data_IF_923040526451
#
_entry.id   IF_923040526451
#
_cell.length_a   1.000
_cell.length_b   1.000
_cell.length_c   1.000
_cell.angle_alpha   90.00
_cell.angle_beta   90.00
_cell.angle_gamma   90.00
#
_symmetry.space_group_name_H-M   'P 1'
#
loop_
_entity.id
_entity.type
_entity.pdbx_description
1 polymer ?
#
# COMPACT_ATOMS: atom_id res chain seq x y z
N UNK A 1 -13.45 14.51 2.10
CA UNK A 1 -14.08 13.28 1.41
C UNK A 1 -12.72 13.07 0.17
N UNK A 2 -12.19 11.24 0.13
CA UNK A 2 -11.18 10.96 -0.62
C UNK A 2 -11.10 11.31 -1.90
N UNK A 3 -10.73 12.10 -2.66
CA UNK A 3 -10.35 11.95 -4.28
C UNK A 3 -10.28 10.85 -4.92
N UNK A 4 -9.43 9.97 -4.32
CA UNK A 4 -9.22 8.41 -4.55
C UNK A 4 -10.40 7.49 -4.88
N UNK A 5 -11.03 7.66 -4.12
CA UNK A 5 -12.27 6.88 -3.50
C UNK A 5 -13.59 7.49 -4.73
N UNK A 6 -13.53 8.66 -5.03
CA UNK A 6 -14.27 9.51 -5.95
C UNK A 6 -14.02 9.06 -7.59
N UNK A 7 -13.07 9.34 -7.72
CA UNK A 7 -12.60 9.41 -8.83
C UNK A 7 -12.84 7.92 -9.80
N UNK A 8 -13.08 7.07 -8.98
CA UNK A 8 -13.75 5.10 -9.30
C UNK A 8 -14.66 4.86 -8.97
N UNK A 9 -15.66 5.67 -8.57
CA UNK A 9 -16.95 5.78 -7.85
C UNK A 9 -16.96 4.78 -6.51
N UNK A 10 -16.16 4.48 -6.08
CA UNK A 10 -16.46 3.69 -4.87
C UNK A 10 -16.77 4.12 -3.53
N UNK A 11 -17.48 3.35 -2.47
CA UNK A 11 -17.52 3.65 -1.60
C UNK A 11 -16.21 3.83 -0.59
N UNK A 12 -15.82 4.96 0.44
CA UNK A 12 -14.79 4.73 1.29
C UNK A 12 -14.99 3.52 2.39
N UNK A 13 -14.04 2.53 1.97
CA UNK A 13 -14.30 1.25 2.59
C UNK A 13 -12.53 0.33 2.58
N UNK A 14 -12.35 0.23 3.39
CA UNK A 14 -10.98 -1.14 3.67
C UNK A 14 -11.37 -1.80 2.56
N UNK A 15 -12.50 -2.64 2.50
CA UNK A 15 -12.64 -4.00 1.75
C UNK A 15 -13.17 -3.45 -0.09
N UNK A 16 -12.40 -3.64 -0.52
CA UNK A 16 -12.60 -2.77 -1.95
C UNK A 16 -12.56 -3.96 -3.10
N UNK A 17 -13.46 -3.97 -4.28
CA UNK A 17 -13.60 -5.12 -5.48
C UNK A 17 -12.56 -4.69 -6.04
N UNK A 18 -11.27 -5.47 -5.88
CA UNK A 18 -9.48 -5.49 -6.80
C UNK A 18 -10.81 -5.28 -8.23
N UNK A 19 -11.65 -6.10 -8.63
CA UNK A 19 -11.75 -6.49 -10.24
C UNK A 19 -12.51 -5.02 -10.57
N UNK A 20 -13.37 -4.82 -9.44
CA UNK A 20 -14.11 -3.87 -10.10
C UNK A 20 -13.19 -2.09 -10.05
N UNK A 21 -13.09 -1.78 -9.28
CA UNK A 21 -11.52 -1.18 -8.97
C UNK A 21 -10.43 -0.85 -10.70
N UNK A 22 -10.02 -2.24 -11.01
CA UNK A 22 -9.06 -2.79 -12.04
C UNK A 22 -9.81 -2.18 -13.33
N UNK A 23 -11.01 -2.51 -13.22
CA UNK A 23 -11.68 -2.51 -14.94
C UNK A 23 -12.26 -1.12 -14.85
N UNK A 24 -12.60 -0.10 -13.65
CA UNK A 24 -13.12 1.05 -13.89
C UNK A 24 -11.75 2.14 -14.06
N UNK A 25 -10.53 1.68 -13.60
CA UNK A 25 -8.97 2.42 -13.82
C UNK A 25 -8.86 2.16 -15.30
N UNK A 26 -9.15 1.12 -15.69
CA UNK A 26 -8.76 0.88 -16.93
C UNK A 26 -9.97 1.19 -18.24
N UNK A 27 -11.24 1.73 -17.86
CA UNK A 27 -11.56 2.08 -18.24
C UNK A 27 -11.81 3.71 -18.47
N UNK A 28 -11.32 4.49 -17.72
CA UNK A 28 -11.22 6.00 -17.89
C UNK A 28 -9.51 5.93 -17.99
N UNK A 29 -8.99 5.41 -18.24
CA UNK A 29 -6.94 5.31 -18.78
C UNK A 29 -7.49 5.17 -20.06
N UNK A 30 -8.27 4.57 -20.78
CA UNK A 30 -8.36 4.60 -22.10
C UNK A 30 -9.28 6.04 -22.85
N UNK A 31 -10.19 6.51 -21.81
CA UNK A 31 -10.84 7.66 -21.81
C UNK A 31 -10.16 8.44 -22.30
N UNK A 32 -9.19 8.53 -21.19
CA UNK A 32 -8.61 10.17 -20.96
C UNK A 32 -7.02 9.73 -21.54
N UNK A 33 -6.86 8.56 -22.10
CA UNK A 33 -5.28 8.43 -22.72
C UNK A 33 -4.90 9.70 -23.70
N UNK A 34 -3.87 10.49 -23.76
CA UNK A 34 -3.30 11.60 -24.51
C UNK A 34 -3.53 10.61 -26.06
N UNK A 35 -3.32 9.70 -26.12
CA UNK A 35 -3.60 9.11 -28.06
C UNK A 35 -4.32 10.01 -28.36
N UNK A 36 -5.84 10.23 -27.76
CA UNK A 36 -6.87 10.05 -28.56
C UNK A 36 -7.20 11.48 -28.64
N UNK A 37 -6.19 12.23 -27.16
CA UNK A 37 -5.90 14.22 -27.86
C UNK A 37 -5.37 14.50 -28.65
N UNK A 38 -4.74 13.74 -29.67
CA UNK A 38 -3.39 13.87 -30.10
C UNK A 38 -4.07 15.25 -31.66
N UNK A 39 -5.03 15.48 -31.91
CA UNK A 39 -6.25 16.18 -32.89
C UNK A 39 -6.74 17.29 -31.76
N UNK A 40 -6.75 17.26 -30.47
CA UNK A 40 -7.46 18.39 -29.69
C UNK A 40 -6.64 19.51 -29.30
N UNK A 41 -7.37 20.47 -28.92
CA UNK A 41 -6.37 21.81 -28.23
C UNK A 41 -5.40 21.73 -27.32
N UNK A 42 -4.32 22.74 -27.06
CA UNK A 42 -3.31 22.73 -26.39
C UNK A 42 -3.66 22.42 -25.05
N UNK A 43 -4.91 22.89 -24.54
CA UNK A 43 -5.43 23.35 -23.32
C UNK A 43 -6.30 21.67 -23.03
N UNK A 44 -6.69 20.99 -23.92
CA UNK A 44 -7.64 19.81 -23.73
C UNK A 44 -6.54 18.62 -23.68
N UNK A 45 -5.44 18.87 -24.31
CA UNK A 45 -4.06 17.78 -24.42
C UNK A 45 -3.58 17.56 -22.71
N UNK A 46 -2.99 18.95 -22.22
CA UNK A 46 -2.79 19.13 -20.86
C UNK A 46 -3.87 18.77 -20.02
N UNK A 47 -5.72 18.77 -20.28
CA UNK A 47 -6.34 18.42 -19.24
C UNK A 47 -5.79 16.62 -18.54
N UNK A 48 -5.75 15.96 -20.11
CA UNK A 48 -5.99 14.39 -20.59
C UNK A 48 -4.62 14.11 -20.00
N UNK A 49 -3.11 14.48 -19.70
CA UNK A 49 -2.08 14.44 -19.28
C UNK A 49 -2.55 14.09 -17.90
N UNK A 50 -2.79 15.60 -17.35
CA UNK A 50 -3.28 15.57 -16.08
C UNK A 50 -4.42 14.63 -15.22
N UNK A 51 -5.27 14.29 -16.14
CA UNK A 51 -6.32 13.70 -15.69
C UNK A 51 -5.54 12.01 -15.62
N UNK A 52 -4.97 11.17 -16.23
CA UNK A 52 -4.24 10.30 -16.80
C UNK A 52 -3.59 10.29 -15.25
N UNK A 53 -2.44 11.06 -14.99
CA UNK A 53 -1.85 10.94 -13.71
C UNK A 53 -2.90 11.13 -12.54
N UNK A 54 -3.55 11.64 -12.44
CA UNK A 54 -4.93 11.67 -10.95
C UNK A 54 -4.91 10.44 -10.81
N UNK A 55 -5.55 9.55 -11.93
CA UNK A 55 -6.12 8.13 -12.43
C UNK A 55 -5.21 7.17 -11.74
N UNK A 56 -3.73 7.38 -12.37
CA UNK A 56 -2.39 6.61 -11.92
C UNK A 56 -2.14 6.82 -10.57
N UNK A 57 -2.16 7.81 -9.88
CA UNK A 57 -2.00 7.72 -8.58
C UNK A 57 -3.23 7.66 -7.39
N UNK A 58 -4.30 7.65 -7.83
CA UNK A 58 -5.68 7.24 -7.42
C UNK A 58 -5.53 5.81 -7.17
N UNK A 59 -5.05 4.86 -8.65
CA UNK A 59 -5.21 3.44 -8.86
C UNK A 59 -3.98 2.95 -7.81
N UNK A 60 -2.59 3.50 -7.72
CA UNK A 60 -1.85 2.86 -6.66
C UNK A 60 -2.48 3.24 -5.00
N UNK A 61 -2.82 4.07 -5.13
CA UNK A 61 -3.80 4.20 -3.88
C UNK A 61 -4.26 3.24 -3.46
N UNK A 62 -5.71 3.30 -4.07
CA UNK A 62 -6.12 2.31 -3.78
C UNK A 62 -6.25 0.56 -3.91
N UNK A 63 -5.03 0.49 -4.62
CA UNK A 63 -4.74 -1.33 -5.32
C UNK A 63 -4.06 -1.98 -4.00
N UNK A 64 -3.44 -1.05 -3.46
CA UNK A 64 -2.71 -1.11 -1.94
C UNK A 64 -3.11 -1.34 -0.82
N UNK A 65 -3.46 -1.84 0.02
CA UNK A 65 -4.31 -2.28 1.32
C UNK A 65 -3.58 -1.07 2.22
N UNK A 66 -2.25 -1.09 2.05
CA UNK A 66 -1.66 0.11 2.86
C UNK A 66 -2.22 1.12 2.99
N UNK A 67 -1.98 1.35 1.80
CA UNK A 67 -1.85 3.15 0.98
C UNK A 67 -3.74 3.03 1.32
N UNK A 68 -4.17 2.45 0.87
CA UNK A 68 -6.08 2.05 0.82
C UNK A 68 -6.36 2.83 2.57
N UNK A 69 -5.72 1.57 3.18
CA UNK A 69 -5.85 1.98 4.56
C UNK A 69 -5.67 3.65 5.26
N UNK A 70 -4.28 4.11 4.62
CA UNK A 70 -3.71 5.32 5.02
C UNK A 70 -4.56 6.19 4.80
N UNK A 71 -5.17 6.04 3.38
CA UNK A 71 -5.81 7.20 2.63
C UNK A 71 -7.25 6.99 3.61
N UNK A 72 -8.04 5.99 4.05
CA UNK A 72 -9.33 6.17 4.68
C UNK A 72 -8.67 6.93 6.26
N UNK A 73 -7.61 6.93 6.90
CA UNK A 73 -7.32 7.42 7.74
C UNK A 73 -6.90 8.95 7.77
N UNK A 74 -6.62 9.20 6.61
CA UNK A 74 -6.21 10.93 6.16
C UNK A 74 -7.61 11.33 5.95
N UNK A 75 -8.75 10.91 5.87
CA UNK A 75 -9.97 10.90 5.72
C UNK A 75 -10.81 11.47 7.43
N UNK A 76 -9.89 10.88 8.29
CA UNK A 76 -10.07 11.33 9.55
C UNK A 76 -9.65 11.66 10.13
N UNK A 77 -8.50 12.74 9.30
CA UNK A 77 -7.48 13.46 9.88
C UNK A 77 -6.05 12.82 10.97
N UNK A 78 -5.76 11.78 10.65
CA UNK A 78 -5.03 10.72 11.29
C UNK A 78 -3.89 11.13 9.31
N UNK A 79 -2.69 11.08 9.69
CA UNK A 79 -1.60 10.70 9.04
C UNK A 79 -0.83 9.65 9.74
N UNK A 80 -1.53 8.76 9.16
CA UNK A 80 -0.30 6.99 9.86
C UNK A 80 0.68 7.30 9.33
N UNK A 81 1.46 7.66 8.06
CA UNK A 81 2.53 7.93 7.96
C UNK A 81 3.54 9.28 7.98
N UNK A 82 3.24 9.99 9.21
CA UNK A 82 3.61 11.04 9.42
C UNK A 82 5.38 10.51 10.19
N UNK A 83 6.41 11.60 10.22
CA UNK A 83 7.79 10.86 10.45
C UNK A 83 8.05 10.89 12.26
N UNK A 84 6.80 11.57 13.08
CA UNK A 84 7.00 11.74 14.57
C UNK A 84 6.54 10.13 14.89
N UNK A 85 5.58 9.51 14.10
CA UNK A 85 5.53 8.29 14.50
C UNK A 85 6.29 6.85 14.55
N UNK A 86 7.32 7.06 15.48
CA UNK A 86 8.20 6.14 15.08
C UNK A 86 8.29 4.48 16.28
N UNK A 87 7.16 5.01 17.30
CA UNK A 87 7.36 4.24 18.55
C UNK A 87 6.51 2.74 17.84
N UNK A 88 6.30 1.85 18.52
CA UNK A 88 5.76 0.75 18.29
C UNK A 88 6.21 -0.38 19.08
N UNK A 89 5.65 -1.17 19.60
CA UNK A 89 5.14 -2.13 20.63
C UNK A 89 6.65 -2.57 20.76
N UNK A 90 6.94 -3.05 22.26
CA UNK A 90 8.05 -3.88 22.29
C UNK A 90 8.56 -5.21 21.61
N UNK A 91 7.05 -6.07 21.54
CA UNK A 91 7.09 -7.34 21.14
C UNK A 91 7.45 -7.09 19.64
N UNK A 92 6.81 -6.59 18.76
CA UNK A 92 6.83 -5.80 17.68
C UNK A 92 8.48 -5.47 17.45
N UNK A 93 8.88 -5.09 17.75
CA UNK A 93 11.03 -4.52 17.88
C UNK A 93 11.55 -5.76 18.07
N UNK A 94 11.19 -6.54 19.13
CA UNK A 94 12.14 -7.98 19.43
C UNK A 94 11.49 -8.93 17.90
N UNK A 95 10.36 -8.29 17.29
CA UNK A 95 10.35 -9.57 16.03
C UNK A 95 11.31 -8.80 14.75
N UNK A 96 11.25 -7.62 14.84
CA UNK A 96 12.13 -6.96 13.70
C UNK A 96 13.52 -7.16 14.24
N UNK A 97 14.05 -7.39 15.38
CA UNK A 97 15.28 -7.62 15.64
C UNK A 97 15.89 -9.31 15.32
N UNK A 98 14.50 -9.75 15.12
CA UNK A 98 14.82 -11.26 15.15
C UNK A 98 14.78 -11.60 13.34
N UNK A 99 13.85 -10.77 13.00
CA UNK A 99 14.20 -11.10 11.56
C UNK A 99 14.91 -10.39 10.81
N UNK A 100 15.78 -9.07 11.18
CA UNK A 100 17.22 -8.80 10.92
C UNK A 100 18.29 -9.71 10.73
N UNK A 101 17.97 -10.33 12.18
CA UNK A 101 18.97 -11.38 12.45
C UNK A 101 18.94 -12.32 11.37
N UNK A 102 17.95 -13.21 11.66
CA UNK A 102 17.52 -14.29 10.55
C UNK A 102 17.88 -13.89 9.43
N UNK A 103 17.86 -12.30 8.57
CA UNK A 103 18.15 -11.87 7.24
C UNK A 103 19.95 -12.19 6.95
N UNK A 104 20.71 -11.79 8.00
CA UNK A 104 21.92 -11.59 7.85
C UNK A 104 22.67 -12.60 8.01
N UNK A 105 22.13 -13.42 9.02
CA UNK A 105 22.46 -15.19 9.02
C UNK A 105 22.46 -15.45 7.49
N UNK A 106 21.59 -15.57 6.63
CA UNK A 106 20.98 -16.23 5.55
C UNK A 106 21.67 -15.67 4.24
N UNK A 107 22.39 -14.30 4.24
CA UNK A 107 23.01 -13.44 3.58
C UNK A 107 24.40 -14.08 3.98
N UNK A 108 24.98 -13.96 4.89
CA UNK A 108 26.48 -14.68 5.37
C UNK A 108 26.55 -15.80 4.98
N UNK A 109 25.24 -16.91 4.56
CA UNK A 109 25.40 -18.40 4.34
C UNK A 109 25.14 -18.14 3.03
N UNK A 110 24.82 -17.04 2.48
CA UNK A 110 24.20 -17.51 0.97
C UNK A 110 22.88 -18.40 0.80
N UNK A 111 21.98 -18.51 1.60
CA UNK A 111 20.81 -19.33 1.85
C UNK A 111 19.88 -18.78 1.36
N UNK A 112 19.60 -19.04 -0.36
CA UNK A 112 18.69 -18.90 -0.95
C UNK A 112 17.12 -19.67 0.02
N UNK A 113 17.02 -20.40 0.47
CA UNK A 113 15.69 -21.22 0.93
C UNK A 113 15.84 -20.15 2.18
N UNK A 114 16.66 -20.04 2.83
CA UNK A 114 16.51 -19.24 4.30
C UNK A 114 15.47 -18.01 3.96
N UNK A 115 15.99 -17.71 3.16
CA UNK A 115 15.38 -15.97 2.63
C UNK A 115 14.12 -16.22 2.60
N UNK A 116 13.83 -17.15 1.38
CA UNK A 116 12.50 -17.51 0.88
C UNK A 116 11.53 -17.71 2.60
N UNK A 117 11.98 -18.78 2.93
CA UNK A 117 11.12 -18.86 4.26
C UNK A 117 10.89 -17.40 5.17
N UNK A 118 12.16 -17.26 5.44
CA UNK A 118 11.78 -15.80 5.88
C UNK A 118 10.95 -14.94 4.87
N UNK A 119 10.80 -14.54 3.73
CA UNK A 119 9.96 -13.95 3.31
C UNK A 119 7.97 -14.49 3.16
N UNK A 120 8.31 -15.67 3.35
CA UNK A 120 6.32 -16.21 3.37
C UNK A 120 6.31 -16.06 4.60
N UNK A 121 7.47 -15.96 5.97
CA UNK A 121 6.71 -15.80 7.31
C UNK A 121 6.13 -14.22 7.57
N UNK A 122 6.92 -13.10 6.77
CA UNK A 122 6.76 -12.02 6.80
C UNK A 122 5.34 -11.72 6.19
N UNK A 123 5.44 -12.58 4.88
CA UNK A 123 3.99 -12.13 4.12
C UNK A 123 2.56 -12.78 5.11
N UNK A 124 3.05 -14.04 5.44
CA UNK A 124 1.92 -14.46 6.68
C UNK A 124 1.18 -13.74 7.74
N UNK A 125 2.62 -12.42 8.19
CA UNK A 125 2.15 -11.42 9.34
C UNK A 125 1.13 -10.44 8.53
N UNK A 126 1.55 -10.27 7.26
CA UNK A 126 1.08 -8.97 6.51
C UNK A 126 -0.35 -9.23 6.37
N UNK A 127 -0.77 -10.54 5.87
CA UNK A 127 -2.35 -11.11 5.47
C UNK A 127 -2.66 -11.24 7.31
N UNK A 128 -2.12 -11.52 8.53
CA UNK A 128 -2.88 -10.83 9.72
C UNK A 128 -3.36 -9.72 10.04
N UNK A 129 -2.41 -9.09 9.74
CA UNK A 129 -2.43 -7.29 9.56
C UNK A 129 -3.56 -7.17 8.96
N UNK A 130 -3.61 -7.09 7.65
CA UNK A 130 -4.63 -6.94 6.68
C UNK A 130 -6.08 -7.43 7.84
N UNK A 131 -6.43 -8.45 7.96
CA UNK A 131 -7.25 -8.95 8.62
C UNK A 131 -7.96 -8.10 9.66
N UNK A 132 -6.68 -7.38 10.77
CA UNK A 132 -6.78 -6.82 11.85
C UNK A 132 -7.28 -5.10 11.10
N UNK A 133 -6.74 -4.99 10.20
CA UNK A 133 -6.86 -3.25 9.32
C UNK A 133 -8.64 -3.27 9.26
N UNK A 134 -9.20 -4.58 8.43
CA UNK A 134 -10.86 -4.73 8.56
C UNK A 134 -11.40 -4.55 9.71
N UNK A 135 -11.17 -5.46 11.02
CA UNK A 135 -12.06 -5.44 12.04
C UNK A 135 -11.42 -4.07 12.83
N UNK A 136 -10.43 -3.23 12.32
CA UNK A 136 -10.60 -1.79 12.92
C UNK A 136 -11.02 -0.76 12.48
N UNK A 137 -11.23 -1.10 11.55
CA UNK A 137 -11.89 0.04 10.87
C UNK A 137 -13.64 -0.37 10.98
N UNK A 138 -13.83 -1.35 10.89
CA UNK A 138 -15.35 -1.82 10.94
C UNK A 138 -15.71 -1.26 12.39
N UNK A 139 -14.87 -1.81 13.45
CA UNK A 139 -15.02 -1.08 14.52
C UNK A 139 -15.05 0.71 14.79
N UNK A 140 -14.24 1.30 13.73
CA UNK A 140 -13.82 2.59 14.20
C UNK A 140 -12.89 2.59 15.31
N UNK A 141 -11.85 1.95 15.26
CA UNK A 141 -10.77 2.05 16.18
C UNK A 141 -9.50 2.34 15.20
N UNK A 142 -9.84 3.55 14.74
CA UNK A 142 -8.64 4.55 13.89
C UNK A 142 -6.84 4.72 14.13
N UNK A 143 -7.04 4.62 15.39
CA UNK A 143 -5.73 4.84 16.08
C UNK A 143 -5.20 3.43 16.12
N UNK A 144 -5.90 2.47 16.26
CA UNK A 144 -5.51 0.99 15.85
C UNK A 144 -4.87 0.64 14.90
N UNK A 145 -6.13 1.43 13.85
CA UNK A 145 -5.50 1.18 12.49
C UNK A 145 -4.35 1.64 11.89
N UNK A 146 -4.48 2.93 12.35
CA UNK A 146 -3.19 3.94 12.50
C UNK A 146 -1.80 2.96 12.57
N UNK A 147 -1.38 2.50 13.77
CA UNK A 147 -0.62 1.32 14.30
C UNK A 147 -0.42 0.64 13.25
N UNK A 148 -1.29 0.05 12.75
CA UNK A 148 -1.20 -1.40 11.77
C UNK A 148 -0.59 -1.43 10.54
N UNK A 149 -0.97 0.01 10.43
CA UNK A 149 -0.64 0.75 8.98
C UNK A 149 1.45 0.93 9.02
N UNK A 150 1.58 1.22 10.12
CA UNK A 150 2.93 1.84 10.32
C UNK A 150 3.81 0.15 10.40
N UNK A 151 3.47 -0.43 11.18
CA UNK A 151 3.88 -2.05 11.16
C UNK A 151 3.84 -2.79 10.09
N UNK A 152 2.61 -2.46 8.97
CA UNK A 152 2.65 -2.96 7.68
C UNK A 152 3.77 -2.56 6.82
N UNK A 153 3.74 -0.87 6.75
CA UNK A 153 4.71 -0.43 6.02
C UNK A 153 6.40 -1.22 6.19
N UNK A 154 6.86 -1.20 7.55
CA UNK A 154 8.02 -1.94 8.08
C UNK A 154 8.02 -3.22 7.21
N UNK A 155 6.63 -4.43 7.66
CA UNK A 155 7.22 -5.06 6.87
C UNK A 155 7.10 -5.19 5.51
N UNK A 156 6.49 -4.19 4.76
CA UNK A 156 6.61 -4.04 2.82
C UNK A 156 8.31 -3.71 2.79
N UNK A 157 8.40 -3.25 3.61
CA UNK A 157 10.59 -2.60 3.49
C UNK A 157 11.07 -3.82 3.79
N UNK A 158 10.58 -4.31 5.01
CA UNK A 158 11.66 -5.76 5.03
C UNK A 158 11.55 -7.31 3.92
N UNK A 159 10.52 -7.17 3.32
CA UNK A 159 10.24 -7.84 1.87
C UNK A 159 10.75 -7.65 1.01
N UNK A 160 11.04 -6.40 0.49
CA UNK A 160 12.04 -5.49 -0.07
C UNK A 160 13.50 -5.75 0.02
N UNK A 161 14.00 -5.51 1.41
CA UNK A 161 15.12 -5.68 1.57
C UNK A 161 15.44 -7.49 1.12
N UNK A 162 14.42 -8.55 1.87
CA UNK A 162 14.83 -9.40 1.21
C UNK A 162 14.99 -9.93 -0.12
N UNK A 163 14.51 -9.50 -1.02
CA UNK A 163 14.38 -9.92 -2.72
C UNK A 163 15.29 -8.81 -3.14
N UNK A 164 15.90 -7.79 -2.75
CA UNK A 164 17.40 -7.34 -2.90
C UNK A 164 18.61 -8.09 -2.94
N UNK A 165 18.33 -8.82 -1.32
CA UNK A 165 18.93 -10.02 -0.64
C UNK A 165 19.31 -11.43 -1.76
N UNK A 166 18.50 -11.86 -2.14
CA UNK A 166 18.21 -12.75 -2.65
C UNK A 166 18.59 -12.46 -4.38
N UNK A 167 18.04 -11.67 -4.98
CA UNK A 167 18.46 -10.93 -6.43
C UNK A 167 19.82 -10.52 -6.71
N UNK A 168 20.16 -10.28 -5.46
CA UNK A 168 21.77 -9.52 -5.44
C UNK A 168 22.72 -10.93 -5.45
#
# INVERSE_FOLDING_TARGET
>A
MSRAFQLFQLAPQFDVDEEQLSRQYRALAAQFHPDRFAAASAFEQKQAVMMTAALNQAYECLSHPLNRAAELLQMQGIDADAPEHTRFPPEFLMQQMQWREALMDAQAAHDEAAMARLDEEIAREQQQLYGQLRGYFAAEQYEQAAQAVRQGRFLDKMRQEIRKAAGG
#
